data_IF_316569387579
#
_entry.id   IF_316569387579
#
_cell.length_a   1.000
_cell.length_b   1.000
_cell.length_c   1.000
_cell.angle_alpha   90.00
_cell.angle_beta   90.00
_cell.angle_gamma   90.00
#
_symmetry.space_group_name_H-M   'P 1'
#
loop_
_entity.id
_entity.type
_entity.pdbx_description
1 polymer ?
#
# COMPACT_ATOMS: atom_id res chain seq x y z
N UNK A 1 -4.30 -19.80 12.78
CA UNK A 1 -4.10 -19.14 11.15
C UNK A 1 -3.26 -20.02 10.86
N UNK A 2 -3.37 -20.55 9.09
CA UNK A 2 -2.64 -21.35 8.16
C UNK A 2 -1.01 -20.75 8.57
N UNK A 3 -0.08 -21.76 8.25
CA UNK A 3 1.01 -21.41 8.33
C UNK A 3 1.72 -19.91 7.07
N UNK A 4 1.09 -20.32 6.30
CA UNK A 4 1.62 -19.55 4.88
C UNK A 4 0.36 -18.28 4.79
N UNK A 5 -0.29 -17.92 5.57
CA UNK A 5 -1.32 -16.56 6.25
C UNK A 5 -0.36 -15.44 6.60
N UNK A 6 -0.59 -14.60 6.07
CA UNK A 6 0.42 -13.25 6.42
C UNK A 6 -1.07 -11.97 6.66
N UNK A 7 -0.20 -11.22 7.37
CA UNK A 7 -0.99 -9.68 7.53
C UNK A 7 -0.57 -8.43 6.48
N UNK A 8 -1.21 -7.27 6.24
CA UNK A 8 -0.43 -6.02 4.93
C UNK A 8 -1.11 -5.19 6.55
N UNK A 9 -0.35 -4.84 7.09
CA UNK A 9 -0.68 -3.69 8.51
C UNK A 9 -0.60 -2.33 7.88
N UNK A 10 -1.76 -1.66 8.05
CA UNK A 10 -1.72 0.17 8.12
C UNK A 10 -0.87 0.82 9.15
N UNK A 11 -0.29 1.50 8.73
CA UNK A 11 0.28 2.77 10.00
C UNK A 11 -0.99 2.95 10.64
N UNK A 12 -0.90 3.58 12.15
CA UNK A 12 -1.48 4.50 12.76
C UNK A 12 -1.90 5.83 12.54
N UNK A 13 -3.18 6.22 12.71
CA UNK A 13 -3.56 7.55 12.14
C UNK A 13 -2.63 8.55 12.79
N UNK A 14 -2.09 8.31 14.20
CA UNK A 14 -1.47 9.21 14.78
C UNK A 14 0.03 9.23 14.40
N UNK A 15 0.58 8.86 13.51
CA UNK A 15 1.98 8.66 12.91
C UNK A 15 1.52 9.35 10.87
N UNK A 16 1.03 9.16 10.95
CA UNK A 16 0.38 10.14 9.39
C UNK A 16 -0.47 11.09 9.49
N UNK A 17 -1.27 10.72 10.06
CA UNK A 17 -2.65 12.24 9.92
C UNK A 17 -2.07 12.83 11.51
N UNK A 18 -2.01 13.16 12.34
CA UNK A 18 -1.56 13.50 13.73
C UNK A 18 -0.24 14.48 13.67
N UNK A 19 0.56 13.49 13.84
CA UNK A 19 2.34 13.75 13.96
C UNK A 19 2.25 14.13 12.53
N UNK A 20 1.74 13.98 11.40
CA UNK A 20 1.90 14.01 9.83
C UNK A 20 3.31 13.85 9.25
N UNK A 21 3.84 13.10 10.12
CA UNK A 21 5.47 12.56 9.33
C UNK A 21 6.81 13.34 10.47
N UNK A 22 6.44 13.85 11.49
CA UNK A 22 7.06 15.10 12.54
C UNK A 22 7.53 14.11 13.51
N UNK A 23 8.78 14.16 13.83
CA UNK A 23 9.06 13.07 15.15
C UNK A 23 8.40 11.92 15.35
N UNK A 24 8.20 11.04 14.53
CA UNK A 24 7.49 9.70 14.63
C UNK A 24 8.28 8.83 15.48
N UNK A 25 9.32 8.55 16.09
CA UNK A 25 10.55 8.04 16.49
C UNK A 25 9.73 7.16 17.82
N UNK A 26 9.18 7.76 18.47
CA UNK A 26 8.52 7.33 20.10
C UNK A 26 7.33 6.35 19.20
N UNK A 27 5.93 7.13 18.30
CA UNK A 27 4.89 6.37 18.05
C UNK A 27 5.60 5.16 16.91
N UNK A 28 6.33 5.33 16.50
CA UNK A 28 6.73 4.07 15.37
C UNK A 28 7.31 3.23 15.95
N UNK A 29 8.28 3.02 16.62
CA UNK A 29 8.79 2.51 17.66
C UNK A 29 7.71 1.41 18.78
N UNK A 30 6.69 2.58 18.97
CA UNK A 30 5.56 1.71 19.94
C UNK A 30 4.67 0.62 19.13
N UNK A 31 4.48 1.57 17.66
CA UNK A 31 3.53 0.54 16.38
C UNK A 31 4.26 -0.59 16.23
N UNK A 32 5.42 -0.67 16.27
CA UNK A 32 6.54 -1.93 15.67
C UNK A 32 6.42 -2.78 16.93
N UNK A 33 6.54 -2.52 18.64
CA UNK A 33 5.82 -3.53 19.23
C UNK A 33 4.65 -4.34 19.09
N UNK A 34 4.03 -3.08 19.39
CA UNK A 34 1.84 -3.83 19.30
C UNK A 34 1.89 -5.14 18.32
N UNK A 35 2.36 -4.92 16.81
CA UNK A 35 2.08 -5.72 15.92
C UNK A 35 3.52 -6.54 15.92
N UNK A 36 5.16 -6.60 17.24
CA UNK A 36 5.51 -7.54 17.06
C UNK A 36 4.72 -9.57 17.37
N UNK A 37 4.35 -9.22 18.00
CA UNK A 37 3.49 -10.62 17.85
C UNK A 37 3.14 -11.72 16.49
N UNK A 38 2.89 -10.59 15.31
CA UNK A 38 2.68 -11.37 14.74
C UNK A 38 3.42 -12.21 14.05
N UNK A 39 5.03 -11.21 14.16
CA UNK A 39 6.25 -12.18 13.99
C UNK A 39 6.64 -12.16 12.43
N UNK A 40 6.79 -13.53 11.99
CA UNK A 40 6.95 -13.94 10.32
C UNK A 40 5.53 -13.84 9.82
N UNK A 41 4.00 -13.40 10.05
CA UNK A 41 3.40 -13.07 9.73
C UNK A 41 3.09 -11.99 9.57
N UNK A 42 3.89 -11.10 9.83
CA UNK A 42 3.46 -9.07 9.37
C UNK A 42 4.57 -9.01 8.09
N UNK A 43 3.72 -8.75 7.08
CA UNK A 43 3.64 -8.58 5.74
C UNK A 43 4.23 -7.04 5.61
N UNK A 44 4.16 -6.24 4.99
CA UNK A 44 3.98 -5.17 4.29
C UNK A 44 3.86 -4.10 5.14
N UNK A 45 3.83 -2.79 5.58
CA UNK A 45 3.19 -1.49 6.24
C UNK A 45 3.21 -0.77 5.60
N UNK A 46 1.52 -0.35 5.67
CA UNK A 46 1.05 0.41 4.44
C UNK A 46 1.05 1.90 5.61
N UNK A 47 1.69 2.75 5.03
CA UNK A 47 1.89 4.07 5.22
C UNK A 47 0.93 5.10 4.53
N UNK A 48 -0.28 5.42 4.82
CA UNK A 48 -1.23 6.27 3.81
C UNK A 48 -1.46 7.16 4.40
N UNK A 49 -0.88 8.57 3.59
CA UNK A 49 -0.79 10.13 4.02
C UNK A 49 -2.45 10.91 3.65
N UNK A 50 -2.78 11.71 4.57
CA UNK A 50 -3.95 12.31 4.07
C UNK A 50 -3.46 13.61 3.02
N UNK A 51 -4.83 13.82 2.27
CA UNK A 51 -4.70 14.61 1.19
C UNK A 51 -4.28 15.87 1.16
N UNK A 52 -4.02 16.60 2.44
CA UNK A 52 -3.46 17.60 3.02
C UNK A 52 -1.61 18.03 3.52
N UNK A 53 -1.11 16.81 3.41
CA UNK A 53 0.18 16.18 3.45
C UNK A 53 0.87 16.51 2.47
N UNK A 54 1.12 17.69 1.89
CA UNK A 54 2.40 17.75 0.68
C UNK A 54 3.49 17.55 1.05
N UNK A 55 4.22 16.66 -0.32
CA UNK A 55 5.83 16.37 -0.33
C UNK A 55 6.36 17.71 -0.34
N UNK A 56 7.33 17.24 1.07
CA UNK A 56 8.57 18.67 1.03
C UNK A 56 9.41 17.81 1.62
N UNK A 57 10.76 17.95 0.89
CA UNK A 57 11.85 16.42 1.05
C UNK A 57 12.24 16.85 3.00
N UNK A 58 12.92 17.83 2.83
CA UNK A 58 13.43 18.15 4.13
C UNK A 58 12.12 17.14 5.28
N UNK A 59 11.02 17.57 5.58
CA UNK A 59 10.37 17.12 6.54
C UNK A 59 9.89 15.51 6.31
N UNK A 60 10.43 15.11 5.16
CA UNK A 60 9.39 13.58 5.08
C UNK A 60 10.39 12.45 4.87
N UNK A 61 11.83 13.13 4.80
CA UNK A 61 12.64 12.00 4.42
C UNK A 61 13.14 11.34 5.36
N UNK A 62 13.47 11.99 6.65
CA UNK A 62 14.27 11.35 7.63
C UNK A 62 12.83 10.94 8.57
N UNK A 63 11.79 11.06 8.38
CA UNK A 63 10.86 10.21 8.83
C UNK A 63 10.70 8.54 8.12
N UNK A 64 10.45 9.01 6.45
CA UNK A 64 10.58 7.66 5.76
C UNK A 64 11.92 6.74 5.83
N UNK A 65 13.02 7.58 5.92
CA UNK A 65 14.21 6.65 6.11
C UNK A 65 14.63 6.14 7.90
N UNK A 66 14.00 6.44 8.47
CA UNK A 66 13.24 5.54 9.66
C UNK A 66 12.86 4.72 9.80
N UNK A 67 11.20 4.78 8.90
CA UNK A 67 10.37 3.69 9.10
C UNK A 67 10.81 2.56 8.42
N UNK A 68 11.64 2.84 7.11
CA UNK A 68 12.09 1.55 5.75
C UNK A 68 13.53 0.94 6.74
N UNK A 69 14.11 1.59 7.68
CA UNK A 69 15.13 0.85 8.50
C UNK A 69 14.49 0.49 9.39
N UNK A 70 13.67 0.64 10.64
CA UNK A 70 13.23 0.15 11.47
C UNK A 70 11.97 -0.93 10.86
N UNK A 71 11.35 -1.01 10.18
CA UNK A 71 10.23 -1.86 9.41
C UNK A 71 10.30 -3.38 9.71
N UNK A 72 12.26 -3.47 9.50
CA UNK A 72 12.82 -5.03 9.18
C UNK A 72 11.66 -5.56 8.05
N UNK A 73 11.18 -5.21 7.09
CA UNK A 73 10.17 -5.67 5.78
C UNK A 73 10.07 -4.13 4.88
N UNK A 74 8.71 -4.76 3.95
CA UNK A 74 8.58 -3.75 3.03
C UNK A 74 7.67 -2.63 3.50
N UNK A 75 8.18 -1.61 3.06
CA UNK A 75 7.28 -0.30 3.57
C UNK A 75 6.44 0.27 2.15
N UNK A 76 5.61 -0.02 1.58
CA UNK A 76 4.45 1.07 0.84
C UNK A 76 3.97 2.06 1.08
N UNK A 77 3.94 3.50 0.22
CA UNK A 77 3.58 4.52 0.66
C UNK A 77 2.47 5.10 -0.52
N UNK A 78 1.07 5.06 0.42
CA UNK A 78 0.01 5.61 -0.50
C UNK A 78 0.17 7.36 -0.37
N UNK A 79 0.42 7.52 -0.97
CA UNK A 79 0.69 9.31 -0.87
C UNK A 79 -1.36 10.07 -1.06
N UNK A 80 -2.06 11.02 -1.42
CA UNK A 80 -2.96 10.86 -1.17
C UNK A 80 -3.05 12.64 -1.61
N UNK A 81 -2.12 13.37 -1.94
CA UNK A 81 -2.09 15.36 -2.43
C UNK A 81 -0.72 14.54 -3.99
N UNK A 82 -0.66 15.79 -4.69
CA UNK A 82 -0.20 15.32 -5.58
C UNK A 82 0.78 15.84 -6.40
N UNK A 83 1.49 16.97 -4.99
CA UNK A 83 3.05 17.17 -4.79
C UNK A 83 3.43 15.51 -4.86
N UNK A 84 3.63 14.67 -4.49
CA UNK A 84 4.11 13.76 -4.57
C UNK A 84 4.10 12.84 -5.84
N UNK A 85 3.77 13.37 -6.79
CA UNK A 85 4.09 12.95 -8.15
C UNK A 85 5.16 13.57 -8.68
N UNK A 86 6.15 14.52 -7.90
CA UNK A 86 7.11 15.08 -8.50
C UNK A 86 8.02 14.53 -8.65
N UNK A 87 9.19 14.64 -9.77
CA UNK A 87 10.75 13.79 -10.12
C UNK A 87 11.12 13.64 -8.18
N UNK A 88 11.29 14.90 -7.29
CA UNK A 88 11.72 14.46 -6.40
C UNK A 88 11.09 13.60 -5.65
N UNK A 89 10.14 13.89 -5.67
CA UNK A 89 9.33 12.94 -4.16
C UNK A 89 9.64 11.35 -4.84
N UNK A 90 9.69 11.04 -6.20
CA UNK A 90 10.11 9.82 -6.85
C UNK A 90 11.74 9.63 -6.79
N UNK A 91 12.12 10.46 -7.09
CA UNK A 91 14.19 9.92 -6.84
C UNK A 91 14.24 9.89 -5.02
N UNK A 92 13.41 10.41 -4.12
CA UNK A 92 13.43 10.13 -2.57
C UNK A 92 12.82 9.03 -2.89
N UNK A 93 11.84 9.17 -3.11
CA UNK A 93 11.22 7.17 -2.85
C UNK A 93 11.84 5.97 -3.26
N UNK A 94 12.32 5.94 -4.37
CA UNK A 94 13.70 5.33 -5.42
C UNK A 94 14.69 5.31 -4.15
N UNK A 95 15.46 6.20 -3.73
CA UNK A 95 16.64 6.02 -3.01
C UNK A 95 16.23 4.96 -1.73
N UNK A 96 15.50 5.47 -0.89
CA UNK A 96 14.54 4.97 0.02
C UNK A 96 14.27 3.37 -0.16
N UNK A 97 14.26 2.95 -1.73
CA UNK A 97 13.49 1.34 -1.94
C UNK A 97 11.72 1.53 -1.66
N UNK A 98 11.69 2.58 -1.23
CA UNK A 98 10.12 2.85 -1.21
C UNK A 98 9.03 2.76 -2.23
N UNK A 99 8.11 1.79 -2.31
CA UNK A 99 7.14 1.75 -3.37
C UNK A 99 6.22 2.70 -3.29
N UNK A 100 5.13 3.80 -4.36
CA UNK A 100 4.18 3.73 -4.53
C UNK A 100 2.91 2.43 -4.36
N UNK A 101 1.72 2.80 -3.78
CA UNK A 101 0.73 1.99 -3.97
C UNK A 101 0.19 2.22 -5.13
N UNK A 102 -0.38 1.08 -5.87
CA UNK A 102 -1.02 1.50 -6.94
C UNK A 102 -2.62 1.32 -6.12
N UNK A 103 -3.51 2.34 -6.69
CA UNK A 103 -4.58 2.69 -6.10
C UNK A 103 -5.63 2.81 -6.74
N UNK A 104 -7.13 1.86 -6.91
CA UNK A 104 -7.74 2.54 -7.99
C UNK A 104 -8.94 2.36 -7.43
N UNK A 105 -9.89 3.57 -7.29
CA UNK A 105 -9.46 4.52 -8.36
C UNK A 105 -8.83 5.41 -7.65
N UNK A 106 -7.59 5.99 -8.89
CA UNK A 106 -6.31 6.59 -8.36
C UNK A 106 -7.06 8.31 -7.46
N UNK A 107 -6.22 8.28 -6.15
CA UNK A 107 -6.52 9.76 -5.54
C UNK A 107 -5.99 10.44 -6.14
N UNK A 108 -4.98 10.34 -6.52
CA UNK A 108 -3.31 11.39 -7.42
C UNK A 108 -3.15 10.64 -8.65
N UNK A 109 -2.69 10.87 -9.54
CA UNK A 109 -2.13 10.37 -10.47
C UNK A 109 -0.58 9.49 -10.25
N UNK A 110 -0.90 8.26 -10.08
CA UNK A 110 0.24 7.25 -9.19
C UNK A 110 0.38 6.30 -10.13
N UNK A 111 0.04 6.36 -11.47
CA UNK A 111 0.99 5.24 -12.35
C UNK A 111 2.24 5.76 -12.58
N UNK A 112 2.96 5.19 -11.78
CA UNK A 112 4.00 5.20 -11.76
C UNK A 112 5.04 4.11 -12.83
N UNK A 113 5.54 4.41 -13.76
CA UNK A 113 5.79 3.72 -14.57
C UNK A 113 6.79 2.07 -14.25
N UNK A 114 6.19 1.46 -13.46
CA UNK A 114 7.36 -0.05 -13.36
C UNK A 114 6.98 -0.89 -14.25
N UNK A 115 7.79 -1.09 -15.35
CA UNK A 115 7.45 -2.08 -16.23
C UNK A 115 7.66 -3.21 -15.69
N UNK A 116 8.43 -3.54 -14.54
CA UNK A 116 8.03 -4.43 -13.43
C UNK A 116 7.03 -4.67 -12.59
N UNK A 117 5.78 -4.21 -12.82
CA UNK A 117 4.53 -4.33 -12.18
C UNK A 117 4.76 -3.84 -10.70
N UNK A 118 3.37 -3.84 -9.98
CA UNK A 118 3.16 -3.25 -8.53
C UNK A 118 3.37 -4.06 -7.42
N UNK A 119 4.03 -3.98 -6.68
CA UNK A 119 4.38 -4.66 -5.27
C UNK A 119 2.78 -4.70 -4.19
N UNK A 120 2.49 -3.91 -4.86
CA UNK A 120 0.78 -3.61 -3.22
C UNK A 120 -0.16 -2.37 -4.51
N UNK A 121 -1.18 -3.24 -4.91
CA UNK A 121 -2.43 -3.27 -5.30
C UNK A 121 -3.29 -2.79 -4.21
N UNK A 122 -4.16 -1.57 -4.06
CA UNK A 122 -5.54 -1.32 -2.73
C UNK A 122 -6.54 -0.99 -4.28
N UNK A 123 -7.57 -1.83 -4.26
CA UNK A 123 -8.82 -1.64 -4.91
C UNK A 123 -9.82 -1.42 -4.35
N UNK A 124 -10.41 0.05 -4.58
CA UNK A 124 -11.33 0.81 -3.65
C UNK A 124 -12.68 0.31 -4.54
N UNK A 125 -13.22 0.23 -5.66
CA UNK A 125 -14.26 -0.15 -6.15
C UNK A 125 -14.62 1.10 -6.49
N UNK A 126 -14.95 1.06 -8.17
CA UNK A 126 -15.42 2.16 -8.97
C UNK A 126 -16.38 1.56 -9.63
N UNK A 127 -17.68 2.57 -10.37
CA UNK A 127 -17.84 4.06 -9.97
C UNK A 127 -17.88 4.57 -8.53
N UNK A 128 -18.48 3.34 -7.65
CA UNK A 128 -18.35 4.08 -6.11
C UNK A 128 -17.80 3.22 -5.55
N UNK A 129 -16.76 3.93 -4.90
CA UNK A 129 -15.72 3.99 -3.69
C UNK A 129 -16.33 3.26 -2.67
N UNK A 130 -15.64 1.95 -2.40
CA UNK A 130 -16.17 1.12 -1.20
C UNK A 130 -17.53 -0.15 -1.42
N UNK A 131 -18.15 0.60 -2.51
CA UNK A 131 -19.22 -0.14 -2.64
C UNK A 131 -19.20 -0.95 -3.72
N UNK A 132 -18.85 -0.22 -5.36
CA UNK A 132 -18.50 -1.04 -6.74
C UNK A 132 -17.96 -2.29 -6.82
N UNK A 133 -18.28 -3.51 -7.13
CA UNK A 133 -17.84 -4.57 -7.71
C UNK A 133 -16.73 -4.48 -8.57
N UNK A 134 -15.71 -5.33 -8.76
CA UNK A 134 -14.69 -5.12 -10.10
C UNK A 134 -15.55 -6.75 -10.88
N UNK A 135 -15.27 -6.12 -12.13
CA UNK A 135 -15.91 -7.12 -13.43
C UNK A 135 -14.64 -8.27 -13.32
N UNK A 136 -14.75 -9.15 -13.84
CA UNK A 136 -13.59 -10.40 -13.90
C UNK A 136 -12.47 -9.56 -14.73
N UNK A 137 -12.79 -9.04 -15.79
CA UNK A 137 -12.43 -8.62 -16.74
C UNK A 137 -11.10 -7.22 -16.43
N UNK A 138 -11.61 -6.86 -15.49
CA UNK A 138 -11.17 -5.78 -14.58
C UNK A 138 -10.07 -6.56 -13.67
N UNK A 139 -10.71 -7.32 -12.90
CA UNK A 139 -9.84 -8.15 -12.28
C UNK A 139 -8.31 -9.01 -12.69
N UNK A 140 -8.97 -9.20 -13.89
CA UNK A 140 -8.01 -9.90 -14.70
C UNK A 140 -6.85 -8.86 -15.15
N UNK A 141 -7.10 -7.95 -15.76
CA UNK A 141 -5.92 -6.40 -15.80
C UNK A 141 -5.72 -6.08 -14.85
N UNK A 142 -5.63 -6.28 -13.52
CA UNK A 142 -5.06 -5.57 -12.20
C UNK A 142 -4.08 -6.97 -11.82
N UNK A 143 -4.53 -8.30 -12.00
CA UNK A 143 -3.79 -9.33 -12.06
C UNK A 143 -2.38 -9.31 -12.86
N UNK A 144 -2.69 -8.53 -14.04
CA UNK A 144 -1.47 -8.71 -14.99
C UNK A 144 -0.48 -7.28 -14.92
N UNK A 145 -0.93 -7.03 -13.52
CA UNK A 145 -0.18 -5.82 -13.21
C UNK A 145 0.69 -5.90 -11.64
N UNK A 146 0.42 -7.22 -11.38
CA UNK A 146 1.43 -7.53 -10.09
C UNK A 146 2.33 -8.56 -10.79
N UNK A 147 3.50 -8.23 -9.68
CA UNK A 147 4.37 -9.45 -9.91
C UNK A 147 4.63 -10.49 -8.79
N UNK A 148 5.71 -11.43 -9.10
CA UNK A 148 5.80 -12.42 -7.67
C UNK A 148 5.59 -11.74 -6.49
N UNK A 149 5.26 -11.97 -5.28
CA UNK A 149 5.44 -11.59 -4.31
C UNK A 149 4.29 -10.41 -4.44
N UNK A 150 3.69 -10.10 -5.14
CA UNK A 150 2.61 -8.68 -4.66
C UNK A 150 1.42 -9.09 -3.95
N UNK A 151 0.88 -8.08 -3.01
CA UNK A 151 0.27 -7.51 -2.54
C UNK A 151 -1.28 -7.13 -3.43
N UNK A 152 -2.62 -7.59 -3.28
CA UNK A 152 -3.61 -6.79 -3.57
C UNK A 152 -4.61 -6.36 -2.56
N UNK A 153 -4.98 -5.60 -1.87
CA UNK A 153 -6.27 -5.65 -1.06
C UNK A 153 -7.28 -5.01 -1.67
N UNK A 154 -8.25 -5.35 -1.51
CA UNK A 154 -9.76 -5.32 -2.25
C UNK A 154 -10.67 -4.70 -0.96
N UNK A 155 -10.49 -3.41 -0.87
CA UNK A 155 -10.98 -1.78 0.03
C UNK A 155 -12.84 -2.16 -0.18
N UNK A 156 -13.43 -2.28 -1.37
CA UNK A 156 -14.40 -2.33 -1.82
C UNK A 156 -15.52 -2.80 -0.67
N UNK A 157 -15.54 -3.20 0.82
CA UNK A 157 -16.20 -3.83 1.14
C UNK A 157 -17.28 -3.46 2.08
N UNK A 158 -18.17 -2.35 1.17
CA UNK A 158 -19.62 -2.24 2.43
C UNK A 158 -20.51 -2.90 1.71
N UNK A 159 -20.03 -4.05 0.78
CA UNK A 159 -21.54 -4.90 0.15
C UNK A 159 -21.14 -6.33 0.04
N UNK A 160 -19.80 -6.67 0.95
CA UNK A 160 -19.05 -8.11 0.22
C UNK A 160 -18.53 -8.11 -0.53
N UNK A 161 -18.40 -7.42 -1.43
CA UNK A 161 -17.66 -7.77 -3.16
C UNK A 161 -16.11 -7.67 -3.18
N UNK A 162 -15.61 -7.22 -2.00
CA UNK A 162 -14.00 -7.55 -1.56
C UNK A 162 -13.62 -8.87 -1.84
N UNK A 163 -14.79 -9.77 -0.88
CA UNK A 163 -14.45 -11.03 -1.04
C UNK A 163 -14.62 -11.73 -2.54
N UNK A 164 -15.51 -11.50 -2.98
CA UNK A 164 -16.10 -12.17 -4.30
C UNK A 164 -14.88 -11.68 -5.02
N UNK A 165 -14.85 -10.88 -5.10
CA UNK A 165 -13.21 -10.34 -6.55
C UNK A 165 -11.74 -10.62 -6.04
N UNK A 166 -11.26 -10.99 -4.82
CA UNK A 166 -10.38 -11.32 -3.95
C UNK A 166 -10.56 -12.62 -4.32
N UNK A 167 -11.39 -13.82 -4.50
CA UNK A 167 -11.37 -15.05 -4.98
C UNK A 167 -11.43 -15.27 -5.99
N UNK A 168 -12.13 -14.53 -7.08
CA UNK A 168 -12.02 -13.87 -8.76
C UNK A 168 -10.34 -13.91 -8.96
N UNK A 169 -9.57 -13.05 -8.65
CA UNK A 169 -8.34 -12.48 -8.32
C UNK A 169 -7.27 -14.20 -7.94
N UNK A 170 -7.77 -14.73 -7.11
CA UNK A 170 -7.16 -15.91 -6.70
C UNK A 170 -7.40 -17.18 -7.42
N UNK A 171 -8.55 -17.02 -8.30
CA UNK A 171 -8.61 -18.08 -9.72
C UNK A 171 -8.02 -17.84 -10.58
N UNK A 172 -7.61 -16.75 -10.82
CA UNK A 172 -7.01 -16.17 -11.81
C UNK A 172 -5.32 -15.97 -11.70
N UNK A 173 -4.73 -15.88 -11.01
CA UNK A 173 -3.79 -16.57 -10.62
C UNK A 173 -3.40 -17.91 -10.64
N UNK A 174 -3.79 -18.57 -9.93
CA UNK A 174 -3.99 -20.46 -9.73
C UNK A 174 -4.06 -20.77 -11.21
N UNK A 175 -4.76 -20.26 -12.42
CA UNK A 175 -5.03 -20.58 -13.58
C UNK A 175 -3.98 -20.27 -14.41
N UNK A 176 -3.04 -19.19 -14.19
CA UNK A 176 -1.83 -18.95 -14.89
C UNK A 176 -0.33 -19.40 -14.34
N UNK A 177 -0.57 -20.21 -13.73
CA UNK A 177 0.70 -20.82 -13.12
C UNK A 177 0.80 -22.60 -13.77
N UNK A 178 0.31 -22.83 -14.76
CA UNK A 178 0.08 -24.26 -15.53
C UNK A 178 0.82 -23.54 -17.13
#
# INVERSE_FOLDING_TARGET
MPEDFRFSVKLPRLITHVARLNRIEEEFSAFLDDTAHLGNKRGPLLCQLPPDLAFEPDKVSAALDLMQTEAEGTLVLEPRHSSWTSLEAEKTLAALRIERVFADPPVIDNQAPSDSGYSYLRLHGKPHVYYSPYTQTEIADYAGLMSSGSWCVFDNTALGNATENALTMKNILSSSTL
#
